data_IF_405325187659
#
_entry.id   IF_405325187659
#
_cell.length_a   1.000
_cell.length_b   1.000
_cell.length_c   1.000
_cell.angle_alpha   90.00
_cell.angle_beta   90.00
_cell.angle_gamma   90.00
#
_symmetry.space_group_name_H-M   'P 1'
#
loop_
_entity.id
_entity.type
_entity.pdbx_description
1 polymer ?
#
# COMPACT_ATOMS: atom_id res chain seq x y z
N UNK A 1 37.53 41.41 -14.23
CA UNK A 1 36.99 40.62 -13.28
C UNK A 1 36.15 40.02 -13.39
N UNK A 2 36.21 38.44 -12.66
CA UNK A 2 35.97 37.68 -12.66
C UNK A 2 34.27 37.33 -13.46
N UNK A 3 33.64 36.49 -14.27
CA UNK A 3 32.90 36.21 -14.93
C UNK A 3 32.16 35.75 -14.10
N UNK A 4 30.75 36.23 -14.42
CA UNK A 4 29.81 35.20 -13.36
C UNK A 4 28.78 34.19 -13.92
N UNK A 5 29.47 33.00 -14.51
CA UNK A 5 28.75 32.12 -15.34
C UNK A 5 28.38 30.78 -14.85
N UNK A 6 27.67 30.93 -13.81
CA UNK A 6 26.93 29.99 -13.38
C UNK A 6 25.78 29.66 -12.08
N UNK A 7 25.30 31.47 -11.41
CA UNK A 7 24.04 31.43 -10.61
C UNK A 7 22.85 31.12 -11.15
N UNK A 8 22.30 31.20 -12.66
CA UNK A 8 21.43 30.61 -12.95
C UNK A 8 21.27 29.21 -12.95
N UNK A 9 22.15 28.43 -13.83
CA UNK A 9 21.58 27.18 -14.06
C UNK A 9 21.75 26.75 -12.93
N UNK A 10 22.33 26.76 -11.38
CA UNK A 10 22.89 26.50 -10.30
C UNK A 10 21.23 26.52 -9.93
N UNK A 11 20.60 27.39 -10.02
CA UNK A 11 19.13 27.87 -9.22
C UNK A 11 18.27 26.68 -9.90
N UNK A 12 18.37 26.80 -11.56
CA UNK A 12 17.35 25.58 -11.94
C UNK A 12 17.54 24.51 -11.62
N UNK A 13 19.20 23.67 -11.22
CA UNK A 13 19.26 22.62 -10.82
C UNK A 13 18.90 22.51 -9.81
N UNK A 14 18.91 23.36 -8.43
CA UNK A 14 18.61 23.63 -6.98
C UNK A 14 17.06 23.28 -6.92
N UNK A 15 16.29 24.30 -7.63
CA UNK A 15 14.57 24.07 -8.17
C UNK A 15 14.04 22.62 -8.55
N UNK A 16 14.54 22.29 -9.47
CA UNK A 16 14.31 20.90 -9.94
C UNK A 16 14.68 19.86 -9.08
N UNK A 17 15.54 19.90 -8.44
CA UNK A 17 16.11 18.90 -7.07
C UNK A 17 14.83 19.08 -5.88
N UNK A 18 14.73 20.49 -5.76
CA UNK A 18 13.50 20.40 -4.63
C UNK A 18 12.05 20.00 -5.27
N UNK A 19 11.90 20.14 -5.88
CA UNK A 19 10.44 19.64 -6.88
C UNK A 19 10.83 18.37 -6.98
N UNK A 20 11.97 17.67 -7.87
CA UNK A 20 12.03 16.38 -7.81
C UNK A 20 11.46 15.22 -6.07
N UNK A 21 12.24 15.94 -5.21
CA UNK A 21 12.36 15.62 -4.12
C UNK A 21 10.72 15.64 -3.33
N UNK A 22 10.12 16.85 -3.52
CA UNK A 22 8.51 16.79 -3.37
C UNK A 22 7.72 15.63 -3.78
N UNK A 23 7.58 15.94 -4.95
CA UNK A 23 7.40 14.69 -5.85
C UNK A 23 7.57 13.20 -5.19
N UNK A 24 8.81 12.39 -5.10
CA UNK A 24 8.98 11.31 -4.18
C UNK A 24 8.42 11.41 -2.94
N UNK A 25 7.91 12.81 -1.82
CA UNK A 25 7.57 12.60 -0.71
C UNK A 25 6.13 12.63 -0.80
N UNK A 26 5.56 12.94 -2.20
CA UNK A 26 3.70 12.61 -2.13
C UNK A 26 3.67 11.35 -2.89
N UNK A 27 4.39 10.74 -3.61
CA UNK A 27 4.64 9.83 -3.95
C UNK A 27 4.75 8.30 -2.80
N UNK A 28 5.44 8.76 -2.09
CA UNK A 28 5.65 7.51 -1.09
C UNK A 28 4.20 7.90 0.39
N UNK A 29 3.96 8.74 0.25
CA UNK A 29 2.67 9.13 1.00
C UNK A 29 1.62 7.98 0.20
N UNK A 30 1.12 8.85 -0.50
CA UNK A 30 -0.02 8.15 -1.31
C UNK A 30 0.11 6.61 -1.64
N UNK A 31 0.95 6.25 -1.93
CA UNK A 31 1.45 4.22 -1.79
C UNK A 31 1.37 4.07 -0.41
N UNK A 32 1.62 4.37 0.81
CA UNK A 32 1.96 3.61 1.98
C UNK A 32 0.41 3.85 2.33
N UNK A 33 -0.61 4.78 2.05
CA UNK A 33 -1.88 5.56 2.59
C UNK A 33 -2.74 4.29 1.55
N UNK A 34 -2.86 4.14 0.74
CA UNK A 34 -3.59 3.42 -0.32
C UNK A 34 -3.12 2.20 -0.16
N UNK A 35 -2.14 1.45 -0.21
CA UNK A 35 -1.79 0.11 0.89
C UNK A 35 -2.25 -0.16 2.06
N UNK A 36 -2.27 0.95 2.83
CA UNK A 36 -3.20 0.75 4.30
C UNK A 36 -5.03 0.65 4.25
N UNK A 37 -5.13 1.44 3.15
CA UNK A 37 -6.55 1.23 2.87
C UNK A 37 -7.13 0.27 2.17
N UNK A 38 -6.49 -0.48 1.37
CA UNK A 38 -6.33 -1.94 1.18
C UNK A 38 -6.68 -2.67 1.55
N UNK A 39 -5.75 -2.64 2.42
CA UNK A 39 -5.55 -3.83 3.28
C UNK A 39 -7.11 -3.42 4.40
N UNK A 40 -7.33 -2.66 4.60
CA UNK A 40 -8.16 -2.46 5.79
C UNK A 40 -9.65 -2.68 5.17
N UNK A 41 -9.86 -2.38 3.73
CA UNK A 41 -11.00 -2.53 3.09
C UNK A 41 -10.91 -4.72 2.86
N UNK A 42 -9.51 -5.06 2.68
CA UNK A 42 -9.79 -6.25 2.87
C UNK A 42 -9.92 -6.94 4.16
N UNK A 43 -9.65 -6.41 5.09
CA UNK A 43 -10.15 -6.73 6.73
C UNK A 43 -11.96 -6.78 6.62
N UNK A 44 -12.63 -5.46 6.30
CA UNK A 44 -14.28 -5.13 6.42
C UNK A 44 -15.02 -6.49 5.08
N UNK A 45 -14.20 -6.52 4.21
CA UNK A 45 -14.63 -7.84 3.22
C UNK A 45 -14.56 -9.05 3.81
N UNK A 46 -13.37 -9.07 4.81
CA UNK A 46 -13.37 -10.83 5.59
C UNK A 46 -14.22 -10.50 6.82
N UNK A 47 -14.25 -9.87 7.91
CA UNK A 47 -15.63 -9.29 8.73
C UNK A 47 -17.00 -9.41 8.57
N UNK A 48 -17.04 -9.23 7.59
CA UNK A 48 -18.86 -9.06 6.66
C UNK A 48 -19.06 -10.98 6.69
N UNK A 49 -18.07 -11.30 5.32
CA UNK A 49 -18.29 -13.12 5.66
C UNK A 49 -18.27 -13.44 6.97
N UNK A 50 -17.45 -13.54 7.88
CA UNK A 50 -17.58 -13.70 8.95
C UNK A 50 -18.76 -14.28 9.64
N UNK A 51 -19.52 -12.98 10.15
CA UNK A 51 -20.67 -12.25 10.36
C UNK A 51 -21.96 -13.19 9.87
N UNK A 52 -21.53 -14.37 9.34
CA UNK A 52 -22.81 -15.61 8.83
C UNK A 52 -23.86 -15.08 7.91
N UNK A 53 -23.74 -14.00 7.05
CA UNK A 53 -24.97 -13.18 6.51
C UNK A 53 -25.19 -14.07 5.17
N UNK A 54 -24.13 -14.92 4.60
CA UNK A 54 -25.20 -16.35 3.47
C UNK A 54 -23.71 -17.12 3.85
N UNK A 55 -23.81 -18.49 4.31
CA UNK A 55 -23.36 -19.67 4.08
C UNK A 55 -22.98 -20.45 3.12
N UNK A 56 -24.10 -20.20 1.36
CA UNK A 56 -23.35 -21.46 0.61
C UNK A 56 -23.01 -20.51 -0.48
N UNK A 57 -23.31 -19.77 -0.96
CA UNK A 57 -22.77 -19.14 -2.36
C UNK A 57 -21.51 -17.79 -2.51
N UNK A 58 -21.18 -17.35 -1.57
CA UNK A 58 -20.93 -15.85 -1.47
C UNK A 58 -19.46 -15.20 -2.10
N UNK A 59 -18.60 -16.14 -1.34
CA UNK A 59 -17.46 -15.30 -1.95
C UNK A 59 -16.73 -14.20 -2.99
N UNK A 60 -17.17 -14.93 -4.32
CA UNK A 60 -17.15 -14.57 -5.77
C UNK A 60 -17.99 -13.80 -5.68
N UNK A 61 -19.11 -14.11 -5.60
CA UNK A 61 -20.52 -12.98 -5.95
C UNK A 61 -20.57 -12.21 -5.15
N UNK A 62 -20.10 -11.92 -3.96
CA UNK A 62 -20.04 -10.51 -2.89
C UNK A 62 -18.97 -9.63 -3.62
N UNK A 63 -17.55 -10.21 -4.08
CA UNK A 63 -17.17 -9.00 -4.45
C UNK A 63 -17.46 -9.01 -5.85
N UNK A 64 -18.19 -9.36 -6.50
CA UNK A 64 -18.34 -8.96 -7.70
C UNK A 64 -19.57 -7.86 -7.48
N UNK A 65 -20.73 -8.16 -6.52
CA UNK A 65 -21.47 -7.28 -6.27
C UNK A 65 -21.09 -5.98 -5.83
N UNK A 66 -19.60 -5.99 -4.86
CA UNK A 66 -19.12 -4.83 -4.12
C UNK A 66 -18.29 -4.43 -4.94
N UNK A 67 -17.58 -4.99 -6.14
CA UNK A 67 -16.43 -4.76 -7.58
C UNK A 67 -17.66 -3.46 -8.05
N UNK A 68 -18.72 -3.94 -8.60
CA UNK A 68 -19.96 -2.93 -9.01
C UNK A 68 -20.35 -1.92 -8.80
N UNK A 69 -20.77 -1.66 -7.11
CA UNK A 69 -21.25 -1.01 -6.38
C UNK A 69 -19.93 0.00 -5.87
N UNK A 70 -18.97 -0.16 -5.60
CA UNK A 70 -18.05 0.58 -5.32
C UNK A 70 -17.27 1.53 -6.38
N UNK A 71 -17.41 0.32 -7.78
CA UNK A 71 -16.83 1.20 -8.79
C UNK A 71 -17.96 2.49 -9.20
N UNK A 72 -19.18 1.57 -9.34
CA UNK A 72 -20.74 3.18 -9.48
C UNK A 72 -19.67 4.60 -8.66
N UNK A 73 -19.64 3.93 -7.38
CA UNK A 73 -19.87 5.44 -6.38
C UNK A 73 -18.39 5.47 -6.06
N UNK A 74 -16.94 5.14 -6.31
CA UNK A 74 -15.88 5.78 -6.53
C UNK A 74 -15.04 6.01 -7.39
N UNK A 75 -15.15 5.37 -8.86
CA UNK A 75 -14.64 5.40 -9.56
C UNK A 75 -13.61 3.62 -9.90
N UNK A 76 -12.53 4.23 -11.17
CA UNK A 76 -12.07 2.71 -11.27
C UNK A 76 -11.43 2.38 -9.83
N UNK A 77 -10.30 0.92 -10.07
CA UNK A 77 -9.85 0.37 -8.73
C UNK A 77 -10.58 -0.75 -8.40
N UNK A 78 -11.83 -0.24 -7.83
CA UNK A 78 -12.45 -1.47 -6.81
C UNK A 78 -13.59 -2.67 -7.89
N UNK A 79 -12.97 -2.77 -8.77
CA UNK A 79 -13.40 -4.13 -9.49
C UNK A 79 -12.64 -5.60 -8.62
N UNK A 80 -13.51 -6.56 -9.21
CA UNK A 80 -13.77 -7.80 -8.36
C UNK A 80 -12.02 -8.62 -7.65
N UNK A 81 -11.64 -7.90 -9.18
CA UNK A 81 -10.21 -8.64 -8.84
C UNK A 81 -8.84 -8.31 -7.92
N UNK A 82 -9.00 -6.64 -7.72
CA UNK A 82 -8.65 -5.90 -7.19
C UNK A 82 -9.29 -6.26 -5.43
N UNK A 83 -10.42 -5.90 -5.59
CA UNK A 83 -10.72 -6.76 -4.14
C UNK A 83 -10.22 -7.96 -3.24
N UNK A 84 -10.38 -8.99 -4.72
CA UNK A 84 -9.90 -10.01 -4.16
C UNK A 84 -8.60 -10.44 -3.66
N UNK A 85 -7.86 -9.54 -4.25
CA UNK A 85 -6.39 -8.68 -4.09
C UNK A 85 -6.33 -8.47 -2.50
N UNK A 86 -6.87 -7.34 -2.21
CA UNK A 86 -7.28 -6.99 -0.96
C UNK A 86 -7.55 -7.90 -0.01
N UNK A 87 -8.38 -8.91 -0.01
CA UNK A 87 -9.20 -9.91 0.66
C UNK A 87 -7.42 -10.40 1.27
N UNK A 88 -7.14 -11.57 0.57
CA UNK A 88 -5.89 -11.59 -0.01
C UNK A 88 -4.79 -11.85 0.98
N UNK A 89 -4.74 -10.15 0.82
CA UNK A 89 -3.93 -9.50 1.17
C UNK A 89 -4.17 -9.02 2.80
N UNK A 90 -4.82 -8.87 3.28
CA UNK A 90 -5.34 -8.75 4.98
C UNK A 90 -5.10 -10.37 5.16
N UNK A 91 -5.86 -11.48 4.85
CA UNK A 91 -5.89 -12.57 5.17
C UNK A 91 -4.51 -12.91 5.46
N UNK A 92 -3.63 -12.74 4.50
CA UNK A 92 -1.96 -12.96 4.41
C UNK A 92 -1.12 -11.79 5.83
N UNK A 93 -2.08 -10.97 6.41
CA UNK A 93 -1.22 -9.87 7.04
C UNK A 93 -2.13 -9.77 8.29
N UNK A 94 -2.89 -10.47 8.80
CA UNK A 94 -3.79 -10.30 9.74
C UNK A 94 -3.05 -9.71 10.90
N UNK A 95 -2.54 -10.48 11.24
CA UNK A 95 -1.33 -10.14 12.66
C UNK A 95 -0.84 -9.02 13.02
N UNK A 96 -1.03 -7.80 12.20
CA UNK A 96 -1.07 -6.34 11.85
C UNK A 96 -1.85 -5.49 13.05
N UNK A 97 -3.01 -5.96 12.94
CA UNK A 97 -3.86 -5.28 14.32
C UNK A 97 -3.38 -5.67 15.71
N UNK A 98 -2.77 -7.04 16.09
CA UNK A 98 -1.86 -7.22 17.24
C UNK A 98 -0.71 -6.01 17.43
N UNK A 99 -0.02 -5.82 16.58
CA UNK A 99 0.80 -5.06 16.35
C UNK A 99 0.59 -3.66 16.29
N UNK A 100 -0.37 -3.13 15.84
CA UNK A 100 -0.91 -1.77 16.06
C UNK A 100 -1.59 -1.22 17.23
N UNK A 101 -2.39 -2.03 18.01
CA UNK A 101 -3.46 -2.05 19.28
C UNK A 101 -2.00 -2.20 20.17
N UNK A 102 -0.26 -2.79 19.62
CA UNK A 102 0.52 -2.74 21.10
C UNK A 102 1.25 -1.24 21.40
N UNK A 103 1.06 -0.57 20.11
CA UNK A 103 2.07 0.92 19.97
C UNK A 103 0.45 1.70 20.18
N UNK A 104 -0.61 1.69 19.68
CA UNK A 104 -1.79 2.62 20.88
C UNK A 104 -1.68 2.56 21.74
N UNK A 105 -1.23 1.63 22.55
CA UNK A 105 -1.40 1.55 23.91
C UNK A 105 -0.32 2.19 24.59
N UNK A 106 0.69 2.42 23.60
CA UNK A 106 1.70 3.73 24.59
C UNK A 106 1.87 4.83 24.12
N UNK A 107 0.96 5.18 23.20
CA UNK A 107 0.66 6.64 22.89
C UNK A 107 -0.44 7.55 23.24
N UNK A 108 -1.47 7.09 23.09
CA UNK A 108 -2.67 7.72 23.74
C UNK A 108 -3.34 6.71 25.00
N UNK A 109 -3.75 7.43 26.22
CA UNK A 109 -4.17 7.20 27.13
C UNK A 109 -5.64 7.26 26.48
N UNK A 110 -6.60 6.72 25.62
CA UNK A 110 -7.85 6.61 25.33
C UNK A 110 -7.94 4.95 24.69
N UNK A 111 -9.58 4.63 26.25
CA UNK A 111 -9.86 3.13 25.16
C UNK A 111 -10.00 2.74 24.18
N UNK A 112 -8.95 1.48 23.68
CA UNK A 112 -9.11 0.88 22.60
C UNK A 112 -10.48 0.16 22.15
N UNK A 113 -10.64 0.29 20.73
CA UNK A 113 -11.73 -1.00 20.51
C UNK A 113 -11.23 -2.43 20.27
N UNK A 114 -11.60 -2.92 21.36
CA UNK A 114 -11.58 -3.84 21.69
C UNK A 114 -12.30 -5.26 21.00
N UNK A 115 -11.94 -6.27 20.91
CA UNK A 115 -12.77 -7.39 19.90
C UNK A 115 -13.37 -7.75 20.78
N UNK A 116 -14.95 -7.70 20.50
CA UNK A 116 -15.95 -8.49 21.70
C UNK A 116 -16.23 -9.91 20.92
N UNK A 117 -15.69 -10.82 21.36
CA UNK A 117 -15.74 -12.13 21.92
C UNK A 117 -14.91 -12.80 22.91
N UNK A 118 -16.34 -11.94 24.17
CA UNK A 118 -16.60 -13.63 24.40
C UNK A 118 -18.03 -13.19 25.78
N UNK A 119 -18.97 -13.48 26.08
CA UNK A 119 -20.27 -13.55 26.70
C UNK A 119 -21.14 -12.58 27.17
N UNK A 120 -22.06 -12.43 26.60
CA UNK A 120 -23.15 -11.80 27.27
C UNK A 120 -23.21 -11.03 28.52
N UNK A 121 -23.55 -10.19 28.53
CA UNK A 121 -25.11 -9.09 29.41
C UNK A 121 -24.31 -7.56 29.26
N UNK A 122 -25.27 -7.15 29.06
CA UNK A 122 -25.21 -5.06 29.55
C UNK A 122 -26.06 -4.52 28.19
N UNK A 123 -26.58 -3.16 28.48
CA UNK A 123 -27.81 -3.04 27.31
C UNK A 123 -27.53 -2.26 26.07
N UNK A 124 -28.64 -2.32 24.51
CA UNK A 124 -28.84 -1.19 23.80
C UNK A 124 -28.30 0.00 24.09
N UNK A 125 -27.44 0.49 23.92
CA UNK A 125 -27.78 2.22 23.87
C UNK A 125 -28.14 2.67 22.20
N UNK A 126 -29.21 3.28 22.62
CA UNK A 126 -29.70 4.23 21.64
C UNK A 126 -29.20 5.43 22.12
N UNK A 127 -28.28 6.39 21.55
CA UNK A 127 -28.07 7.36 21.26
C UNK A 127 -27.56 8.40 20.03
N UNK A 128 -28.71 9.61 19.72
CA UNK A 128 -28.31 10.52 18.60
C UNK A 128 -27.50 11.27 19.21
N UNK A 129 -26.33 11.51 18.12
CA UNK A 129 -25.65 12.64 18.13
C UNK A 129 -24.56 13.18 19.30
N UNK A 130 -23.04 13.03 18.59
CA UNK A 130 -22.33 13.95 18.97
C UNK A 130 -21.12 13.09 19.96
N UNK A 131 -20.43 12.47 19.71
CA UNK A 131 -18.69 12.86 19.95
C UNK A 131 -18.01 11.71 18.76
N UNK A 132 -17.02 12.70 18.56
CA UNK A 132 -15.48 12.44 17.28
C UNK A 132 -15.86 10.78 17.16
N UNK A 133 -15.56 9.99 15.73
CA UNK A 133 -15.18 9.22 15.09
C UNK A 133 -13.40 9.22 15.44
N UNK A 134 -13.68 8.18 16.05
CA UNK A 134 -12.06 7.54 16.50
C UNK A 134 -10.82 8.64 15.22
N UNK A 135 -10.13 8.55 15.43
CA UNK A 135 -8.77 9.35 14.54
C UNK A 135 -8.22 8.20 13.64
N UNK A 136 -8.79 7.99 12.37
CA UNK A 136 -9.09 7.34 11.46
C UNK A 136 -7.76 7.54 10.99
N UNK A 137 -7.53 9.13 10.59
CA UNK A 137 -6.11 9.50 9.92
C UNK A 137 -4.55 8.98 10.81
N UNK A 138 -4.80 9.26 11.74
CA UNK A 138 -3.86 8.18 12.86
C UNK A 138 -4.00 7.18 13.19
N UNK A 139 -5.00 6.33 12.74
CA UNK A 139 -5.23 4.93 12.55
C UNK A 139 -4.37 4.20 11.02
N UNK A 140 -4.71 5.03 10.50
CA UNK A 140 -4.00 5.21 9.12
C UNK A 140 -2.93 5.14 8.74
N UNK A 141 -2.08 6.13 9.56
CA UNK A 141 -0.64 6.68 9.63
C UNK A 141 0.12 5.41 10.60
N UNK A 142 -0.66 4.91 11.04
CA UNK A 142 -0.55 3.84 12.25
C UNK A 142 0.12 2.45 11.59
N UNK A 143 -1.00 1.99 10.37
CA UNK A 143 -1.26 1.30 9.63
C UNK A 143 -0.13 1.51 8.27
N UNK A 144 0.06 2.59 7.64
CA UNK A 144 1.02 3.04 6.87
C UNK A 144 2.29 2.42 7.17
N UNK A 145 3.09 2.61 8.54
CA UNK A 145 3.89 2.42 9.05
C UNK A 145 4.26 0.89 8.39
N UNK A 146 3.39 0.11 8.41
CA UNK A 146 3.43 -1.63 8.01
C UNK A 146 3.84 -1.51 7.13
N UNK A 147 2.94 -1.18 6.66
CA UNK A 147 3.42 -1.00 4.49
C UNK A 147 4.36 0.15 3.92
N UNK A 148 5.37 -0.67 4.19
CA UNK A 148 6.51 0.40 3.52
C UNK A 148 6.81 0.34 2.10
N UNK A 149 6.22 -0.72 1.63
CA UNK A 149 5.99 -0.78 0.25
C UNK A 149 4.90 -0.52 -0.57
N UNK A 150 5.42 -0.20 -2.09
CA UNK A 150 3.69 0.67 -3.06
C UNK A 150 2.85 -0.48 -2.68
N UNK A 151 1.72 -0.82 -2.88
CA UNK A 151 0.50 -1.57 -3.68
C UNK A 151 0.76 -2.72 -4.46
N UNK A 152 1.24 -1.97 -6.00
CA UNK A 152 2.46 -3.02 -6.89
C UNK A 152 2.57 -3.90 -6.34
N UNK A 153 3.75 -3.42 -5.49
CA UNK A 153 4.89 -4.23 -4.91
C UNK A 153 4.07 -5.73 -4.07
N UNK A 154 2.86 -5.28 -2.93
CA UNK A 154 2.10 -6.31 -2.69
C UNK A 154 1.62 -7.03 -3.34
N UNK A 155 1.04 -6.86 -4.78
CA UNK A 155 0.03 -7.99 -5.25
C UNK A 155 0.83 -8.13 -6.36
N UNK A 156 2.45 -8.19 -6.65
CA UNK A 156 3.14 -9.47 -7.17
C UNK A 156 3.80 -10.33 -5.61
N UNK A 157 3.73 -9.89 -4.79
CA UNK A 157 4.04 -10.21 -3.70
C UNK A 157 3.09 -11.47 -3.01
N UNK A 158 1.59 -11.52 -3.47
CA UNK A 158 0.88 -11.76 -3.33
C UNK A 158 0.41 -13.26 -4.30
N UNK A 159 1.42 -13.44 -5.32
CA UNK A 159 1.31 -14.49 -6.48
C UNK A 159 2.33 -15.51 -6.04
N UNK A 160 3.31 -15.33 -4.75
CA UNK A 160 4.31 -15.73 -4.51
C UNK A 160 3.35 -17.07 -3.28
N UNK A 161 3.61 -17.98 -3.58
CA UNK A 161 2.92 -18.75 -2.65
C UNK A 161 3.42 -19.20 -1.49
N UNK A 162 5.56 -19.57 -1.61
CA UNK A 162 5.91 -19.89 -0.52
C UNK A 162 5.77 -18.63 0.06
N UNK A 163 6.01 -18.70 1.37
CA UNK A 163 5.77 -17.43 2.81
C UNK A 163 7.14 -17.31 3.26
N UNK A 164 8.20 -18.11 2.91
CA UNK A 164 9.92 -17.64 3.37
C UNK A 164 10.23 -16.79 2.22
N UNK A 165 9.65 -17.68 0.99
CA UNK A 165 10.28 -16.85 -0.46
C UNK A 165 9.47 -15.22 -0.13
N UNK A 166 8.37 -14.93 0.03
CA UNK A 166 7.22 -14.07 -0.04
C UNK A 166 8.25 -12.81 1.21
N UNK A 167 8.78 -13.07 2.00
CA UNK A 167 9.14 -12.32 2.99
C UNK A 167 10.37 -12.02 2.26
N UNK A 168 10.96 -13.15 1.97
CA UNK A 168 12.73 -12.64 1.47
C UNK A 168 12.54 -11.41 0.15
N UNK A 169 11.71 -11.75 -0.78
CA UNK A 169 11.32 -10.78 -1.69
C UNK A 169 11.04 -9.76 -0.74
N UNK A 170 10.36 -9.29 -0.03
CA UNK A 170 9.56 -8.27 0.48
C UNK A 170 11.03 -7.45 0.89
N UNK A 171 11.30 -7.80 2.14
CA UNK A 171 13.04 -7.82 2.62
C UNK A 171 14.01 -7.21 1.27
N UNK A 172 14.15 -8.21 0.81
CA UNK A 172 15.07 -7.93 -0.28
C UNK A 172 14.75 -6.26 -1.04
N UNK A 173 13.08 -6.27 -1.82
CA UNK A 173 12.83 -5.07 -2.39
C UNK A 173 13.25 -3.60 -1.36
N UNK A 174 12.51 -3.66 -0.16
CA UNK A 174 12.76 -2.76 1.11
C UNK A 174 14.46 -2.83 1.24
N UNK A 175 15.19 -3.37 1.18
CA UNK A 175 16.49 -2.99 1.32
C UNK A 175 17.45 -2.77 -0.05
N UNK A 176 16.74 -3.19 -0.83
CA UNK A 176 17.66 -2.86 -2.34
C UNK A 176 17.59 -1.38 -3.25
N UNK A 177 15.84 -1.42 -2.83
CA UNK A 177 15.21 -0.33 -3.26
C UNK A 177 14.17 -0.35 -4.39
N UNK A 178 14.24 -1.61 -5.02
CA UNK A 178 13.65 -2.74 -5.70
C UNK A 178 12.43 -2.11 -6.61
N UNK A 179 12.42 -1.51 -7.77
CA UNK A 179 11.42 -1.40 -8.55
C UNK A 179 10.36 -2.46 -8.93
N UNK A 180 8.94 -2.07 -8.93
CA UNK A 180 8.09 -3.56 -9.13
C UNK A 180 8.75 -4.15 -10.52
N UNK A 181 9.34 -3.84 -11.89
CA UNK A 181 9.73 -4.35 -12.39
C UNK A 181 10.83 -5.29 -12.29
N UNK A 182 11.90 -4.97 -11.39
CA UNK A 182 12.98 -5.68 -10.43
C UNK A 182 12.59 -6.34 -9.62
N UNK A 183 11.29 -6.56 -8.72
CA UNK A 183 10.88 -7.39 -8.27
C UNK A 183 10.12 -8.69 -8.83
N UNK A 184 9.43 -8.15 -9.89
CA UNK A 184 8.95 -9.12 -10.56
C UNK A 184 9.86 -10.01 -11.78
N UNK A 185 10.96 -9.77 -12.03
CA UNK A 185 12.06 -9.80 -12.43
C UNK A 185 12.64 -10.77 -11.74
N UNK A 186 13.50 -10.66 -10.07
CA UNK A 186 13.94 -11.64 -9.30
C UNK A 186 12.30 -12.71 -9.14
N UNK A 187 11.64 -12.61 -9.14
CA UNK A 187 10.49 -13.88 -8.89
C UNK A 187 10.40 -14.53 -9.80
N UNK A 188 10.66 -13.98 -11.04
CA UNK A 188 10.04 -14.65 -12.34
C UNK A 188 11.90 -15.79 -12.44
N UNK A 189 12.40 -15.08 -11.98
CA UNK A 189 13.73 -16.29 -12.09
C UNK A 189 14.27 -17.11 -11.02
N UNK A 190 13.27 -16.90 -9.99
CA UNK A 190 13.38 -17.96 -8.71
C UNK A 190 14.66 -17.61 -7.66
N UNK A 191 14.93 -16.13 -7.49
CA UNK A 191 16.07 -15.63 -7.14
C UNK A 191 16.11 -16.01 -5.67
N UNK A 192 15.43 -16.37 -4.91
CA UNK A 192 15.32 -16.59 -3.86
C UNK A 192 16.12 -18.71 -3.60
N UNK A 193 14.98 -18.97 -4.42
CA UNK A 193 15.38 -20.20 -4.13
C UNK A 193 17.12 -20.67 -4.94
N UNK A 194 17.45 -19.57 -6.14
CA UNK A 194 18.80 -19.57 -6.36
C UNK A 194 20.18 -19.02 -5.14
N UNK A 195 19.42 -18.20 -4.13
CA UNK A 195 20.28 -17.62 -3.24
C UNK A 195 20.38 -18.98 -2.29
N UNK A 196 19.32 -19.51 -1.88
CA UNK A 196 19.16 -20.53 -1.15
C UNK A 196 20.64 -21.68 -1.38
N UNK A 197 20.65 -22.29 -2.84
CA UNK A 197 21.35 -23.12 -3.40
C UNK A 197 22.87 -22.38 -3.71
N UNK A 198 22.96 -21.11 -3.42
CA UNK A 198 24.24 -20.83 -3.99
C UNK A 198 25.45 -21.48 -2.85
N UNK A 199 26.45 -21.73 -3.28
CA UNK A 199 27.58 -21.62 -2.23
C UNK A 199 28.23 -20.19 -1.37
N UNK A 200 28.01 -19.54 -2.46
CA UNK A 200 28.35 -17.66 -2.07
C UNK A 200 26.89 -17.25 -2.22
N UNK A 201 26.48 -16.72 -1.17
CA UNK A 201 25.60 -16.05 -1.34
C UNK A 201 25.45 -14.49 -1.00
N UNK A 202 26.32 -13.93 -0.33
CA UNK A 202 27.02 -12.54 -1.00
C UNK A 202 27.38 -12.27 -2.15
N UNK A 203 27.64 -12.84 -2.79
CA UNK A 203 28.25 -12.61 -4.06
C UNK A 203 26.65 -12.76 -5.12
N UNK A 204 25.80 -13.47 -4.84
CA UNK A 204 24.77 -13.55 -5.32
C UNK A 204 24.10 -12.51 -5.03
N UNK A 205 23.65 -12.11 -4.32
CA UNK A 205 23.08 -10.72 -3.50
C UNK A 205 23.32 -9.49 -4.09
N UNK A 206 24.67 -9.24 -3.79
CA UNK A 206 25.56 -8.62 -4.24
C UNK A 206 25.25 -8.09 -6.66
N UNK A 207 24.79 -9.60 -6.82
CA UNK A 207 24.84 -9.71 -8.48
C UNK A 207 23.04 -9.43 -8.64
N UNK A 208 22.56 -9.86 -7.95
CA UNK A 208 20.56 -9.32 -8.18
C UNK A 208 20.39 -8.42 -7.65
N UNK A 209 21.03 -7.30 -6.53
CA UNK A 209 20.48 -6.32 -6.61
C UNK A 209 20.97 -5.24 -7.15
N UNK A 210 21.72 -5.46 -7.99
CA UNK A 210 21.87 -4.33 -9.13
C UNK A 210 20.84 -3.97 -10.07
N UNK A 211 20.57 -2.89 -10.13
CA UNK A 211 19.28 -2.25 -11.10
C UNK A 211 19.93 -2.46 -12.30
N UNK A 212 19.02 -2.57 -13.49
CA UNK A 212 19.16 -2.51 -14.56
C UNK A 212 18.79 -1.13 -15.49
N UNK A 213 19.18 -0.58 -16.52
CA UNK A 213 18.39 0.38 -17.44
C UNK A 213 17.12 0.10 -17.15
N UNK A 214 16.26 1.06 -16.38
CA UNK A 214 14.51 0.80 -17.11
C UNK A 214 14.10 0.22 -15.33
N UNK A 215 15.12 -0.19 -14.25
CA UNK A 215 14.31 -0.32 -12.70
C UNK A 215 14.48 1.34 -12.45
N UNK A 216 15.20 2.11 -12.51
CA UNK A 216 14.75 3.46 -12.29
C UNK A 216 13.57 3.91 -12.03
N UNK A 217 12.30 4.38 -11.75
CA UNK A 217 11.86 5.11 -11.33
C UNK A 217 11.96 7.14 -11.18
N UNK A 218 11.66 7.68 -12.22
CA UNK A 218 11.54 8.74 -11.39
C UNK A 218 10.07 9.10 -10.62
N UNK A 219 9.72 10.36 -9.49
CA UNK A 219 8.66 10.30 -9.01
C UNK A 219 7.47 10.58 -9.73
N UNK A 220 7.56 10.83 -10.49
CA UNK A 220 6.66 11.19 -11.53
C UNK A 220 6.21 10.25 -12.17
N UNK A 221 6.76 9.37 -12.29
CA UNK A 221 6.85 7.61 -13.08
C UNK A 221 5.48 6.93 -12.02
N UNK A 222 6.07 7.10 -11.00
CA UNK A 222 5.76 6.74 -9.74
C UNK A 222 4.52 6.93 -9.54
N UNK A 223 4.10 8.62 -9.38
CA UNK A 223 2.55 8.93 -9.04
C UNK A 223 1.53 8.32 -10.35
N UNK A 224 2.26 8.19 -11.60
CA UNK A 224 2.20 7.26 -12.66
C UNK A 224 1.41 6.09 -12.83
N UNK A 225 1.70 5.70 -11.61
CA UNK A 225 1.60 3.95 -11.43
C UNK A 225 -0.19 3.64 -11.82
N UNK A 226 -0.75 3.07 -12.50
CA UNK A 226 -2.41 3.19 -12.80
C UNK A 226 -2.57 2.76 -11.70
N UNK A 227 -2.06 2.43 -10.79
CA UNK A 227 -3.24 1.79 -9.65
C UNK A 227 -3.22 3.19 -8.80
N UNK A 228 -2.38 3.72 -8.17
CA UNK A 228 -2.21 5.22 -7.80
C UNK A 228 -3.25 5.75 -8.51
N UNK A 229 -3.07 6.40 -9.84
CA UNK A 229 -4.64 7.15 -10.72
C UNK A 229 -5.61 6.43 -10.25
N UNK A 230 -6.05 5.11 -10.27
CA UNK A 230 -7.18 4.56 -10.09
C UNK A 230 -7.69 4.83 -8.44
N UNK A 231 -6.67 4.98 -7.40
CA UNK A 231 -7.21 5.15 -5.93
C UNK A 231 -7.13 6.70 -5.81
N UNK A 232 -6.78 7.67 -6.66
CA UNK A 232 -7.14 9.02 -7.08
C UNK A 232 -8.30 9.48 -7.46
N UNK A 233 -8.91 8.48 -8.60
CA UNK A 233 -10.07 8.59 -9.31
C UNK A 233 -9.51 9.31 -10.32
N UNK A 234 -8.17 9.43 -11.16
CA UNK A 234 -8.17 10.15 -12.11
C UNK A 234 -7.63 9.53 -13.26
N UNK A 235 -7.83 9.50 -14.46
CA UNK A 235 -8.84 9.47 -16.00
C UNK A 235 -6.99 9.02 -16.52
N UNK A 236 -6.81 8.21 -17.60
CA UNK A 236 -5.41 7.81 -17.91
C UNK A 236 -4.50 9.28 -18.70
N UNK A 237 -5.08 10.40 -19.01
CA UNK A 237 -5.22 11.68 -20.05
C UNK A 237 -5.52 12.36 -18.61
N UNK A 238 -4.48 13.36 -18.10
CA UNK A 238 -4.73 13.69 -17.13
C UNK A 238 -3.41 15.36 -16.88
N UNK A 239 -3.73 16.51 -16.82
CA UNK A 239 -2.75 17.47 -16.79
C UNK A 239 -1.96 17.32 -15.48
N UNK A 240 -0.43 17.97 -15.71
CA UNK A 240 0.05 17.83 -13.96
C UNK A 240 -0.38 18.62 -13.10
N UNK A 241 -1.49 19.73 -13.03
CA UNK A 241 -2.06 20.58 -12.32
C UNK A 241 -3.35 20.07 -12.02
N UNK A 242 -4.26 19.04 -12.76
CA UNK A 242 -5.11 18.04 -12.12
C UNK A 242 -4.71 16.68 -11.44
N UNK A 243 -3.45 16.43 -11.11
CA UNK A 243 -2.62 16.00 -9.87
C UNK A 243 -2.37 16.58 -8.81
N UNK A 244 -1.97 17.53 -9.54
CA UNK A 244 -1.31 18.47 -7.91
C UNK A 244 -2.90 19.09 -6.90
N UNK A 245 -4.22 19.04 -7.64
CA UNK A 245 -5.42 19.59 -7.59
C UNK A 245 -6.01 18.51 -6.45
N UNK A 246 -5.70 16.84 -7.35
CA UNK A 246 -6.09 15.68 -6.93
C UNK A 246 -5.62 15.58 -5.14
N UNK A 247 -4.31 15.75 -5.33
CA UNK A 247 -3.11 15.77 -4.01
C UNK A 247 -3.56 16.62 -3.13
N UNK A 248 -4.44 17.59 -3.06
CA UNK A 248 -4.89 18.97 -2.38
C UNK A 248 -5.95 18.60 -1.79
N UNK A 249 -7.20 18.09 -2.18
CA UNK A 249 -8.32 17.17 -2.30
C UNK A 249 -9.17 16.59 -1.24
N UNK A 250 -7.65 15.86 -0.61
CA UNK A 250 -8.03 14.31 -0.05
C UNK A 250 -6.81 14.52 0.97
#
# INVERSE_FOLDING_TARGET
>A
MKSKPAAYPTLITGIGALLEQSRRAVARSVNCLMTATYWEVGRRIVEFEQQGQSRAEYGDELLFRLGKDLTERHGRGFGWRNLSSMKAFYLGNSNILQTVSAKSLTESGADILQTVSAKSLIPIAQTVSAKSSPDWLLFLDALAQHFPLPWSHYVRLLAVKDEAARRYYEEEALRGGWSVRQLDRQIGTRFYERTLLSRNKAAMLKKGARPKPGDALTADEALRDPLVLEFLNLKDEYSETDLEDALIRH
#
